data_IF_488071025923
#
_entry.id   IF_488071025923
#
_cell.length_a   1.000
_cell.length_b   1.000
_cell.length_c   1.000
_cell.angle_alpha   90.00
_cell.angle_beta   90.00
_cell.angle_gamma   90.00
#
_symmetry.space_group_name_H-M   'P 1'
#
loop_
_entity.id
_entity.type
_entity.pdbx_description
1 polymer ?
#
# COMPACT_ATOMS: atom_id res chain seq x y z
N UNK A 1 -9.27 -13.04 -20.06
CA UNK A 1 -10.71 -13.01 -20.27
C UNK A 1 -11.51 -11.87 -19.14
N UNK A 2 -12.96 -11.49 -19.45
CA UNK A 2 -13.44 -10.59 -19.14
C UNK A 2 -13.29 -9.40 -19.62
N UNK A 3 -12.78 -9.01 -21.04
CA UNK A 3 -12.55 -7.54 -21.15
C UNK A 3 -14.01 -6.60 -20.88
N UNK A 4 -15.14 -7.46 -21.36
CA UNK A 4 -16.13 -6.62 -20.89
C UNK A 4 -16.82 -5.72 -19.92
N UNK A 5 -15.97 -6.34 -18.79
CA UNK A 5 -15.69 -5.82 -17.00
C UNK A 5 -15.57 -5.12 -17.15
N UNK A 6 -14.14 -4.89 -17.84
CA UNK A 6 -13.08 -4.07 -17.34
C UNK A 6 -13.21 -3.10 -18.51
N UNK A 7 -14.06 -2.97 -19.11
CA UNK A 7 -14.31 -1.59 -20.56
C UNK A 7 -15.00 -0.72 -19.80
N UNK A 8 -15.97 -1.74 -18.77
CA UNK A 8 -17.08 -1.04 -17.84
C UNK A 8 -16.75 -0.47 -16.33
N UNK A 9 -15.66 -0.99 -16.20
CA UNK A 9 -15.03 -1.01 -14.43
C UNK A 9 -13.60 -0.32 -15.30
N UNK A 10 -12.88 0.59 -14.78
CA UNK A 10 -11.57 0.47 -15.02
C UNK A 10 -11.05 0.17 -13.94
N UNK A 11 -9.94 -0.32 -14.01
CA UNK A 11 -8.61 -0.46 -12.85
C UNK A 11 -7.76 0.75 -12.60
N UNK A 12 -7.80 1.43 -11.27
CA UNK A 12 -7.20 2.45 -11.04
C UNK A 12 -8.08 3.76 -11.22
N UNK A 13 -9.23 2.95 -11.75
CA UNK A 13 -10.25 4.66 -11.59
C UNK A 13 -11.91 4.19 -10.49
N UNK A 14 -12.22 3.24 -11.00
CA UNK A 14 -13.44 2.80 -11.03
C UNK A 14 -13.42 1.68 -9.72
N UNK A 15 -12.35 0.93 -9.62
CA UNK A 15 -11.70 -0.42 -8.73
C UNK A 15 -10.40 0.19 -8.65
N UNK A 16 -9.55 -0.42 -7.63
CA UNK A 16 -8.37 -0.42 -7.07
C UNK A 16 -7.73 -1.49 -6.78
N UNK A 17 -6.59 -2.14 -7.64
CA UNK A 17 -5.93 -2.93 -7.16
C UNK A 17 -4.74 -2.98 -6.04
N UNK A 18 -4.62 -3.31 -5.16
CA UNK A 18 -3.71 -2.89 -3.78
C UNK A 18 -3.05 -4.44 -3.22
N UNK A 19 -1.83 -4.62 -3.98
CA UNK A 19 -1.03 -5.69 -4.22
C UNK A 19 -0.04 -5.52 -2.54
N UNK A 20 -0.61 -6.85 -1.81
CA UNK A 20 -0.26 -7.19 -0.35
C UNK A 20 1.47 -7.54 -0.81
N UNK A 21 2.56 -6.73 -0.77
CA UNK A 21 4.30 -7.23 -1.05
C UNK A 21 4.23 -8.31 0.15
N UNK A 22 5.45 -9.00 0.33
CA UNK A 22 6.26 -9.54 1.36
C UNK A 22 6.86 -8.65 2.20
N UNK A 23 7.22 -8.67 3.17
CA UNK A 23 8.09 -8.12 4.19
C UNK A 23 9.39 -8.80 4.22
N UNK A 24 10.16 -8.12 3.63
CA UNK A 24 11.23 -9.07 3.70
C UNK A 24 12.32 -9.07 5.23
N UNK A 25 11.71 -7.77 5.94
CA UNK A 25 12.51 -8.09 7.21
C UNK A 25 11.81 -9.50 8.38
N UNK A 26 11.04 -9.74 7.66
CA UNK A 26 10.17 -10.63 8.32
C UNK A 26 9.84 -11.94 7.65
N UNK A 27 10.05 -12.00 6.18
CA UNK A 27 9.52 -13.08 5.10
C UNK A 27 10.56 -13.22 4.57
N UNK A 28 11.55 -13.78 4.91
CA UNK A 28 12.96 -13.52 4.42
C UNK A 28 13.00 -14.43 3.03
N UNK A 29 12.51 -15.58 3.40
CA UNK A 29 12.33 -16.47 2.05
C UNK A 29 11.30 -15.83 0.57
N UNK A 30 10.64 -15.20 1.03
CA UNK A 30 9.66 -14.23 -0.27
C UNK A 30 10.13 -12.96 -0.47
N UNK A 31 11.41 -12.74 0.64
CA UNK A 31 12.12 -11.38 -0.07
C UNK A 31 12.22 -10.82 -1.17
N UNK A 32 12.30 -11.90 -1.78
CA UNK A 32 13.00 -10.96 -3.36
C UNK A 32 11.60 -11.29 -4.08
N UNK A 33 10.12 -11.67 -4.35
CA UNK A 33 8.75 -11.30 -4.71
C UNK A 33 8.63 -10.06 -4.32
N UNK A 34 8.89 -9.22 -3.23
CA UNK A 34 9.22 -7.77 -3.54
C UNK A 34 9.54 -7.21 -4.58
N UNK A 35 10.77 -7.64 -5.06
CA UNK A 35 11.64 -7.10 -5.95
C UNK A 35 10.16 -6.93 -7.34
N UNK A 36 10.44 -8.28 -7.72
CA UNK A 36 9.41 -9.15 -8.79
C UNK A 36 8.27 -7.87 -9.02
N UNK A 37 7.15 -8.43 -7.71
CA UNK A 37 5.95 -7.57 -7.57
C UNK A 37 6.32 -5.90 -8.14
N UNK A 38 7.33 -5.18 -7.56
CA UNK A 38 7.30 -3.95 -7.71
C UNK A 38 7.71 -3.37 -8.76
N UNK A 39 9.07 -4.55 -9.76
CA UNK A 39 9.10 -4.40 -11.36
C UNK A 39 8.11 -4.92 -12.22
N UNK A 40 6.77 -5.26 -11.48
CA UNK A 40 5.64 -6.06 -12.45
C UNK A 40 4.87 -5.04 -12.68
N UNK A 41 4.71 -3.78 -12.05
CA UNK A 41 3.88 -2.60 -12.11
C UNK A 41 3.95 -1.63 -13.44
N UNK A 42 5.30 -1.56 -13.63
CA UNK A 42 5.30 -0.59 -15.21
C UNK A 42 4.82 -1.30 -16.38
N UNK A 43 4.85 -2.70 -16.24
CA UNK A 43 4.85 -3.90 -17.19
C UNK A 43 2.95 -3.58 -17.47
N UNK A 44 2.29 -3.91 -16.28
CA UNK A 44 0.99 -3.73 -15.96
C UNK A 44 0.23 -2.59 -16.06
N UNK A 45 1.39 -1.16 -16.29
CA UNK A 45 1.25 0.17 -16.82
C UNK A 45 0.94 -0.02 -18.14
N UNK A 46 1.72 -0.72 -18.63
CA UNK A 46 2.38 -0.64 -20.76
C UNK A 46 1.34 -1.40 -21.21
N UNK A 47 0.01 -2.62 -20.49
CA UNK A 47 -0.53 -3.73 -20.20
C UNK A 47 -2.37 -3.01 -20.68
N UNK A 48 -2.33 -2.06 -19.48
CA UNK A 48 -3.72 -1.07 -19.53
C UNK A 48 -3.36 0.24 -20.55
N UNK A 49 -2.61 0.82 -21.01
CA UNK A 49 -2.10 1.89 -21.78
C UNK A 49 -2.39 1.17 -23.22
N UNK A 50 -1.78 0.06 -23.59
CA UNK A 50 -2.11 -0.25 -24.73
C UNK A 50 -3.58 -0.82 -24.79
N UNK A 51 -4.01 -0.87 -23.97
CA UNK A 51 -5.63 -1.91 -24.18
C UNK A 51 -6.48 -0.32 -24.10
N UNK A 52 -6.56 0.34 -23.18
CA UNK A 52 -7.22 1.72 -23.16
C UNK A 52 -7.14 3.03 -23.68
N UNK A 53 -5.86 2.91 -24.19
CA UNK A 53 -5.16 4.45 -24.43
C UNK A 53 -5.05 5.92 -24.11
N UNK A 54 -5.28 5.20 -22.35
CA UNK A 54 -4.87 6.60 -21.43
C UNK A 54 -3.75 6.34 -20.50
N UNK A 55 -3.54 7.17 -19.90
CA UNK A 55 -1.95 7.22 -18.86
C UNK A 55 -2.46 6.79 -17.26
N UNK A 56 -4.37 5.88 -17.26
CA UNK A 56 -4.57 4.88 -15.99
C UNK A 56 -3.55 4.23 -15.38
N UNK A 57 -2.86 4.34 -14.43
CA UNK A 57 -2.27 3.01 -14.09
C UNK A 57 -3.10 2.43 -13.04
N UNK A 58 -2.94 0.96 -13.69
CA UNK A 58 -4.26 -0.28 -12.91
C UNK A 58 -3.56 -0.25 -11.34
N UNK A 59 -2.35 -0.42 -11.47
CA UNK A 59 -1.82 -0.09 -9.75
C UNK A 59 -1.14 0.53 -9.40
N UNK A 60 -1.34 1.48 -8.17
CA UNK A 60 -0.27 2.29 -7.92
C UNK A 60 0.21 2.19 -6.58
N UNK A 61 -0.84 1.54 -5.66
CA UNK A 61 -0.89 1.16 -3.97
C UNK A 61 -0.15 0.25 -4.02
N UNK A 62 0.90 -0.25 -3.04
CA UNK A 62 1.27 -1.57 -2.45
C UNK A 62 0.81 -1.54 -0.68
N UNK A 63 1.15 -2.82 -0.31
CA UNK A 63 0.56 -2.91 1.29
C UNK A 63 1.93 -3.86 2.28
N UNK A 64 2.58 -3.02 2.54
CA UNK A 64 3.60 -3.60 3.34
C UNK A 64 2.93 -4.08 4.69
N UNK A 65 2.42 -5.90 4.72
CA UNK A 65 2.84 -6.22 6.39
C UNK A 65 3.79 -6.42 7.53
N UNK A 66 3.20 -6.26 8.69
CA UNK A 66 4.07 -6.14 9.66
C UNK A 66 4.96 -5.20 10.03
N UNK A 67 4.19 -4.23 9.36
CA UNK A 67 5.02 -2.71 9.53
C UNK A 67 5.09 -2.12 11.31
N UNK A 68 6.14 -2.14 11.30
CA UNK A 68 7.20 -2.06 12.66
C UNK A 68 7.83 -0.53 12.46
N UNK A 69 7.93 0.47 11.72
CA UNK A 69 8.95 1.59 11.09
C UNK A 69 8.70 1.69 9.88
N UNK A 70 8.87 3.23 9.94
CA UNK A 70 8.63 3.85 8.38
C UNK A 70 9.46 3.91 7.96
N UNK A 71 11.39 3.31 8.48
CA UNK A 71 12.13 2.68 7.34
C UNK A 71 11.81 1.48 6.61
N UNK A 72 10.97 0.75 6.79
CA UNK A 72 10.68 -0.33 6.04
C UNK A 72 9.57 0.38 5.04
N UNK A 73 8.79 1.25 5.41
CA UNK A 73 8.01 1.95 3.52
C UNK A 73 8.96 2.93 2.81
N UNK A 74 9.85 3.49 3.63
CA UNK A 74 10.78 4.55 2.59
C UNK A 74 11.64 3.40 2.15
N UNK A 75 12.20 2.23 2.51
CA UNK A 75 13.01 1.08 1.26
C UNK A 75 12.06 0.70 0.47
N UNK A 76 10.77 0.47 0.45
CA UNK A 76 10.05 0.02 -0.76
C UNK A 76 9.71 1.16 -1.88
N UNK A 77 9.45 2.44 -1.11
CA UNK A 77 9.09 3.55 -1.60
C UNK A 77 10.37 3.87 -2.99
N UNK A 78 11.67 4.12 -1.81
CA UNK A 78 12.78 4.32 -2.47
C UNK A 78 13.28 3.79 -3.41
N UNK A 79 13.31 2.23 -3.14
CA UNK A 79 13.74 1.52 -4.58
C UNK A 79 13.04 1.44 -5.66
N UNK A 80 11.41 1.78 -5.21
CA UNK A 80 10.61 1.67 -6.80
C UNK A 80 10.97 2.77 -7.34
N UNK A 81 11.19 4.39 -6.93
CA UNK A 81 11.58 5.62 -7.64
C UNK A 81 12.83 5.50 -7.91
N UNK A 82 13.62 4.79 -7.23
CA UNK A 82 15.23 4.65 -7.62
C UNK A 82 15.75 3.45 -8.70
N UNK A 83 15.01 2.17 -8.55
CA UNK A 83 15.57 1.04 -9.13
C UNK A 83 14.67 0.79 -10.07
N UNK A 84 13.24 0.69 -10.05
CA UNK A 84 12.45 0.35 -11.11
C UNK A 84 11.80 1.97 -12.23
N UNK A 85 11.48 2.85 -11.53
CA UNK A 85 11.54 3.81 -12.39
C UNK A 85 13.03 4.72 -12.54
N UNK A 86 13.37 4.78 -11.40
CA UNK A 86 15.01 5.77 -12.04
C UNK A 86 15.47 4.92 -12.79
N UNK A 87 15.86 3.83 -13.26
CA UNK A 87 16.40 2.76 -14.16
C UNK A 87 16.01 3.17 -15.52
N UNK A 88 15.29 4.02 -15.99
CA UNK A 88 15.13 4.35 -17.47
C UNK A 88 15.83 5.75 -17.64
N UNK A 89 16.19 6.36 -16.85
CA UNK A 89 17.59 6.99 -17.31
C UNK A 89 19.16 6.55 -16.83
N UNK A 90 19.28 5.51 -16.61
CA UNK A 90 20.79 5.08 -16.84
C UNK A 90 20.43 4.56 -18.61
N UNK A 91 21.80 4.61 -18.93
CA UNK A 91 22.09 4.19 -20.40
C UNK A 91 22.47 2.96 -20.17
N UNK A 92 21.85 1.58 -21.40
CA UNK A 92 21.89 0.11 -21.48
C UNK A 92 23.45 0.13 -21.47
N UNK A 93 24.56 0.64 -21.95
CA UNK A 93 25.66 1.08 -21.62
C UNK A 93 26.77 1.85 -21.79
N UNK A 94 27.63 2.14 -21.30
CA UNK A 94 28.53 3.43 -20.90
C UNK A 94 28.76 3.76 -22.53
N UNK A 95 28.01 5.33 -22.35
CA UNK A 95 27.83 6.36 -24.30
C UNK A 95 26.84 5.27 -25.00
N UNK A 96 25.42 4.76 -24.81
CA UNK A 96 24.42 4.06 -25.28
C UNK A 96 23.37 5.13 -25.07
N UNK A 97 22.05 4.67 -25.65
CA UNK A 97 21.16 4.95 -25.57
C UNK A 97 20.47 4.77 -23.90
N UNK A 98 19.12 5.48 -23.82
CA UNK A 98 18.40 5.17 -21.96
C UNK A 98 17.57 4.31 -22.44
N UNK A 99 17.81 3.31 -21.26
CA UNK A 99 16.78 2.34 -20.74
C UNK A 99 15.19 2.39 -21.12
N UNK A 100 14.58 3.75 -21.13
CA UNK A 100 13.36 4.09 -21.74
C UNK A 100 13.45 4.07 -23.06
N UNK A 101 14.67 4.49 -24.11
CA UNK A 101 14.60 4.50 -25.33
C UNK A 101 14.25 3.47 -26.18
N UNK A 102 14.59 2.33 -25.31
CA UNK A 102 14.77 0.73 -25.89
C UNK A 102 13.53 0.62 -25.23
N UNK A 103 12.89 0.60 -24.20
CA UNK A 103 11.99 -0.50 -23.51
C UNK A 103 10.97 0.33 -23.51
N UNK A 104 11.05 1.98 -23.74
CA UNK A 104 10.06 2.73 -22.82
C UNK A 104 10.32 3.34 -21.70
N UNK A 105 9.25 4.53 -21.01
CA UNK A 105 8.53 4.96 -20.05
C UNK A 105 8.24 4.15 -18.96
N UNK A 106 8.86 4.44 -17.67
CA UNK A 106 8.76 3.53 -16.54
C UNK A 106 7.60 4.25 -15.49
N UNK A 107 6.34 3.74 -15.94
CA UNK A 107 5.21 4.46 -15.37
C UNK A 107 4.26 3.41 -14.34
N UNK A 108 3.26 4.03 -13.47
CA UNK A 108 3.72 5.24 -13.02
C UNK A 108 5.08 5.49 -12.91
N UNK A 109 5.28 7.00 -12.09
CA UNK A 109 6.31 7.18 -11.44
C UNK A 109 6.18 7.25 -10.02
N UNK A 110 5.32 7.45 -9.26
CA UNK A 110 5.02 7.10 -7.98
C UNK A 110 4.19 5.91 -7.76
N UNK A 111 4.65 5.40 -6.52
CA UNK A 111 3.59 4.59 -5.58
C UNK A 111 3.27 4.71 -4.49
N UNK A 112 2.27 4.75 -4.08
CA UNK A 112 1.63 4.73 -1.96
C UNK A 112 2.24 3.89 -1.63
N UNK A 113 2.93 3.18 -0.37
CA UNK A 113 2.83 2.33 0.34
C UNK A 113 2.36 2.51 1.52
N UNK A 114 1.36 1.47 1.77
CA UNK A 114 0.32 1.48 2.87
C UNK A 114 0.88 0.64 4.14
N UNK A 115 1.27 0.92 4.93
CA UNK A 115 1.81 0.25 6.42
C UNK A 115 0.31 -0.71 6.77
N UNK A 116 0.70 -1.93 6.84
CA UNK A 116 -0.47 -2.61 7.91
C UNK A 116 0.46 -3.10 8.98
N UNK A 117 -0.59 -2.74 9.82
CA UNK A 117 -0.23 -2.37 11.35
C UNK A 117 -0.69 -3.64 12.31
N UNK A 118 0.17 -4.27 12.75
CA UNK A 118 -0.62 -5.73 13.17
C UNK A 118 -0.15 -6.03 14.92
N UNK A 119 0.39 -5.38 15.52
CA UNK A 119 0.86 -5.52 17.12
C UNK A 119 0.00 -4.24 17.53
N UNK A 120 0.33 -4.23 18.72
CA UNK A 120 -0.47 -3.59 19.78
C UNK A 120 0.20 -2.63 20.04
N UNK A 121 1.62 -2.45 20.26
CA UNK A 121 2.31 -1.27 20.46
C UNK A 121 3.13 -0.62 19.00
N UNK A 122 2.93 -0.85 17.81
CA UNK A 122 2.95 0.08 17.05
C UNK A 122 1.69 0.70 16.44
N UNK A 123 0.36 -0.04 16.52
CA UNK A 123 -0.65 -0.10 16.26
C UNK A 123 -1.27 1.65 17.03
N UNK A 124 -0.58 1.36 18.35
CA UNK A 124 -1.12 3.05 19.06
C UNK A 124 -0.07 3.89 18.94
N UNK A 125 0.81 3.94 18.40
CA UNK A 125 1.66 4.81 18.22
C UNK A 125 2.01 4.82 16.62
N UNK A 126 1.22 4.51 15.74
CA UNK A 126 1.25 4.11 14.41
C UNK A 126 0.93 5.98 13.76
N UNK A 127 0.35 6.76 13.87
CA UNK A 127 0.64 7.76 13.82
C UNK A 127 1.85 8.65 13.91
N UNK A 128 3.12 8.33 14.81
CA UNK A 128 3.89 8.69 14.47
C UNK A 128 4.73 8.16 13.67
N UNK A 129 4.83 6.60 13.71
CA UNK A 129 5.66 6.31 12.37
C UNK A 129 4.96 7.25 10.79
N UNK A 130 3.50 6.94 10.50
CA UNK A 130 2.96 7.20 9.69
C UNK A 130 3.17 8.85 9.23
N UNK A 131 3.30 10.01 9.77
CA UNK A 131 4.08 10.67 10.22
C UNK A 131 5.54 10.91 9.81
N UNK A 132 6.50 10.10 10.16
CA UNK A 132 8.00 10.03 9.74
C UNK A 132 8.35 10.02 8.55
N UNK A 133 7.48 9.21 8.60
CA UNK A 133 7.18 8.21 7.01
C UNK A 133 6.85 9.46 5.89
N UNK A 134 5.83 10.11 5.92
CA UNK A 134 5.14 11.60 5.27
C UNK A 134 6.37 12.49 5.32
N UNK A 135 7.45 12.78 6.36
CA UNK A 135 7.43 14.27 6.18
C UNK A 135 8.62 14.18 5.09
N UNK A 136 9.28 13.98 4.72
CA UNK A 136 9.89 14.17 3.32
C UNK A 136 9.06 14.01 1.91
N UNK A 137 7.64 13.57 2.03
CA UNK A 137 7.03 13.24 0.84
C UNK A 137 5.84 14.14 0.34
N UNK A 138 5.39 14.44 -1.16
CA UNK A 138 4.00 14.89 -1.25
C UNK A 138 3.38 14.01 -1.63
N UNK A 139 2.42 13.69 -1.13
CA UNK A 139 1.38 13.12 -1.12
C UNK A 139 0.09 13.37 -1.06
N UNK A 140 -0.94 13.54 -1.87
CA UNK A 140 -1.96 14.50 -1.96
C UNK A 140 -3.13 13.34 -0.81
N UNK A 141 -2.84 12.09 -0.48
CA UNK A 141 -3.62 11.75 0.80
C UNK A 141 -2.31 10.11 0.97
N UNK A 142 -2.50 10.04 1.86
CA UNK A 142 -2.22 8.86 2.23
C UNK A 142 -3.22 7.21 3.30
N UNK A 143 -2.61 6.33 3.05
CA UNK A 143 -3.78 5.38 3.66
C UNK A 143 -3.06 4.40 4.51
N UNK A 144 -3.32 4.18 5.80
CA UNK A 144 -3.00 2.83 6.59
C UNK A 144 -3.71 1.75 7.10
N UNK A 145 -3.38 0.61 6.90
CA UNK A 145 -4.18 -0.34 7.30
C UNK A 145 -3.59 -1.20 8.82
N UNK A 146 -5.00 -1.45 9.71
CA UNK A 146 -5.22 -1.76 10.68
C UNK A 146 -5.27 -3.27 10.84
N UNK A 147 -4.45 -4.11 11.14
CA UNK A 147 -5.10 -5.88 11.52
C UNK A 147 -6.10 -5.43 12.88
N UNK A 148 -7.06 -6.36 12.54
CA UNK A 148 -7.84 -6.75 14.37
C UNK A 148 -7.80 -8.18 14.45
N UNK A 149 -7.71 -9.13 13.20
CA UNK A 149 -7.49 -10.18 14.09
C UNK A 149 -6.21 -10.89 14.72
N UNK A 150 -5.01 -10.26 14.42
CA UNK A 150 -3.74 -10.44 15.45
C UNK A 150 -3.79 -9.77 16.41
N UNK A 151 -4.37 -8.61 17.03
CA UNK A 151 -4.14 -7.71 18.00
C UNK A 151 -5.31 -8.73 18.73
N UNK A 152 -6.71 -9.39 18.04
CA UNK A 152 -7.31 -9.87 18.84
C UNK A 152 -6.82 -11.76 19.45
N UNK A 153 -5.87 -12.63 18.82
CA UNK A 153 -5.59 -13.49 18.90
C UNK A 153 -4.40 -13.19 19.95
N UNK A 154 -3.90 -12.27 20.08
CA UNK A 154 -2.40 -11.91 20.83
C UNK A 154 -3.03 -10.85 22.03
N UNK A 155 -3.62 -10.56 22.13
CA UNK A 155 -4.07 -9.62 23.13
C UNK A 155 -5.69 -9.62 23.80
N UNK A 156 -6.46 -10.76 23.13
CA UNK A 156 -7.77 -10.29 23.13
C UNK A 156 -8.95 -9.84 22.55
N UNK A 157 -9.86 -9.89 22.39
CA UNK A 157 -10.78 -9.16 21.71
C UNK A 157 -10.85 -8.01 22.36
N UNK A 158 -11.25 -7.39 23.68
CA UNK A 158 -11.62 -5.81 23.70
C UNK A 158 -10.23 -5.30 23.69
N UNK A 159 -9.52 -5.98 24.08
CA UNK A 159 -8.20 -5.13 23.86
C UNK A 159 -7.77 -4.64 22.41
N UNK A 160 -8.14 -5.69 21.14
CA UNK A 160 -7.48 -5.07 20.04
C UNK A 160 -8.86 -4.48 19.24
N UNK A 161 -10.08 -4.77 20.23
CA UNK A 161 -11.36 -3.61 19.64
C UNK A 161 -11.00 -1.84 20.31
N UNK A 162 -10.28 -1.53 21.21
CA UNK A 162 -9.75 -0.81 22.17
C UNK A 162 -8.84 0.19 21.22
N UNK A 163 -7.66 -0.62 21.19
CA UNK A 163 -5.89 -0.34 20.18
C UNK A 163 -7.06 0.05 18.67
N UNK A 164 -7.70 -0.63 18.24
CA UNK A 164 -8.39 0.38 17.02
C UNK A 164 -8.58 1.10 16.79
N UNK A 165 -9.59 1.68 17.87
CA UNK A 165 -9.94 3.05 18.02
C UNK A 165 -9.51 3.73 18.59
N UNK A 166 -8.37 3.35 19.29
CA UNK A 166 -7.43 4.92 19.77
C UNK A 166 -6.44 4.67 18.66
N UNK A 167 -5.62 3.54 17.55
CA UNK A 167 -5.25 3.87 16.59
C UNK A 167 -6.13 5.06 15.50
N UNK A 168 -7.26 4.45 14.70
CA UNK A 168 -8.15 5.53 14.36
C UNK A 168 -8.35 6.58 14.49
N UNK A 169 -8.83 7.15 15.97
CA UNK A 169 -8.77 8.72 16.38
C UNK A 169 -7.52 9.21 16.62
N UNK A 170 -6.18 8.76 16.41
CA UNK A 170 -4.59 9.22 16.43
C UNK A 170 -4.56 9.29 15.27
N UNK A 171 -4.98 8.80 14.20
CA UNK A 171 -4.55 8.81 12.77
C UNK A 171 -5.57 10.06 12.30
N UNK A 172 -6.67 10.36 12.57
CA UNK A 172 -7.66 11.10 12.47
C UNK A 172 -7.08 12.87 12.80
N UNK A 173 -6.32 12.97 13.54
CA UNK A 173 -5.53 13.90 14.55
C UNK A 173 -4.93 14.18 14.46
N UNK A 174 -3.79 13.35 13.40
CA UNK A 174 -2.61 13.28 12.74
C UNK A 174 -2.94 14.21 11.05
N UNK A 175 -4.05 13.55 10.58
CA UNK A 175 -4.60 14.37 9.41
C UNK A 175 -4.72 15.23 9.49
N UNK A 176 -5.34 16.09 10.84
CA UNK A 176 -5.69 17.48 10.76
C UNK A 176 -4.30 18.76 11.14
N UNK A 177 -3.76 17.49 12.14
CA UNK A 177 -2.06 18.21 11.74
C UNK A 177 -1.38 18.61 11.08
N UNK A 178 -1.16 17.78 9.89
CA UNK A 178 -0.29 17.94 8.83
C UNK A 178 -1.28 18.37 7.57
N UNK A 179 -2.45 18.61 7.31
CA UNK A 179 -3.29 19.04 6.74
C UNK A 179 -3.13 17.68 5.56
N UNK A 180 -3.41 16.55 6.05
CA UNK A 180 -2.92 16.02 4.21
C UNK A 180 -4.60 14.63 4.74
N UNK A 181 -5.15 14.36 3.66
CA UNK A 181 -6.15 13.11 3.78
C UNK A 181 -5.76 11.34 3.95
N UNK A 182 -5.92 11.11 5.52
CA UNK A 182 -5.32 10.21 5.67
C UNK A 182 -6.39 9.06 6.16
N UNK A 183 -6.48 7.87 5.43
CA UNK A 183 -7.44 6.95 4.63
C UNK A 183 -6.81 5.77 5.27
N UNK A 184 -7.52 5.37 6.98
CA UNK A 184 -7.96 3.85 7.73
C UNK A 184 -8.38 2.86 6.84
N UNK A 185 -7.70 1.60 6.94
CA UNK A 185 -8.33 0.20 6.16
C UNK A 185 -8.45 -0.62 7.89
N UNK A 186 -9.25 -0.95 8.04
CA UNK A 186 -9.38 -1.90 8.57
C UNK A 186 -9.90 -3.67 8.32
N UNK A 187 -8.60 -4.05 8.83
CA UNK A 187 -8.66 -5.68 8.63
C UNK A 187 -9.81 -6.76 9.15
N UNK A 188 -10.92 -6.69 9.03
CA UNK A 188 -11.98 -7.46 10.28
C UNK A 188 -12.49 -8.82 8.97
N UNK A 189 -12.96 -9.52 9.85
CA UNK A 189 -13.05 -11.13 9.37
C UNK A 189 -14.75 -11.15 9.89
N UNK A 190 -15.64 -12.21 9.36
CA UNK A 190 -16.71 -12.27 9.52
C UNK A 190 -16.89 -13.24 11.15
N UNK A 191 -16.01 -13.66 11.33
CA UNK A 191 -16.64 -14.21 13.10
C UNK A 191 -16.15 -13.26 13.92
N UNK A 192 -17.39 -13.60 15.01
CA UNK A 192 -17.28 -12.51 16.20
C UNK A 192 -15.54 -11.96 16.92
N UNK A 193 -14.78 -12.81 16.98
CA UNK A 193 -13.30 -12.40 17.25
C UNK A 193 -12.23 -12.37 16.38
N UNK A 194 -13.10 -11.90 15.09
CA UNK A 194 -12.34 -11.60 14.13
C UNK A 194 -12.56 -9.89 13.47
N UNK A 195 -13.79 -10.01 13.85
CA UNK A 195 -13.94 -8.49 13.15
C UNK A 195 -16.02 -8.40 13.41
N UNK A 196 -16.52 -9.42 13.19
CA UNK A 196 -17.74 -9.79 13.13
C UNK A 196 -18.49 -9.04 11.86
N UNK A 197 -17.98 -9.13 10.60
CA UNK A 197 -18.24 -8.24 9.46
C UNK A 197 -19.07 -9.09 8.57
N UNK A 198 -20.35 -8.99 8.89
CA UNK A 198 -21.40 -9.32 8.14
C UNK A 198 -22.24 -8.44 7.36
N UNK A 199 -23.86 -8.89 6.83
CA UNK A 199 -24.38 -7.99 6.07
C UNK A 199 -25.93 -7.39 7.75
N UNK A 200 -25.75 -8.62 8.45
CA UNK A 200 -26.76 -8.28 9.61
C UNK A 200 -26.09 -7.62 10.27
N UNK A 201 -24.72 -7.64 10.68
CA UNK A 201 -23.80 -6.50 11.77
C UNK A 201 -23.11 -5.21 10.80
N UNK A 202 -23.17 -4.90 9.76
CA UNK A 202 -21.98 -3.70 9.19
C UNK A 202 -22.84 -2.52 10.31
N UNK A 203 -23.32 -1.84 10.69
CA UNK A 203 -23.76 -1.21 11.61
C UNK A 203 -23.44 -1.18 13.10
N UNK A 204 -23.17 -2.21 13.17
CA UNK A 204 -22.12 -2.42 14.26
C UNK A 204 -20.46 -2.22 14.41
N UNK A 205 -19.69 -3.17 13.20
CA UNK A 205 -18.41 -3.26 13.03
C UNK A 205 -17.65 -2.12 13.50
N UNK A 206 -18.23 -0.73 13.71
CA UNK A 206 -17.00 0.33 14.44
C UNK A 206 -17.28 0.68 15.42
#
# INVERSE_FOLDING_TARGET
KYPDFFTKTRLGKDIFLTIRVPNPEEEKTEAKVLIETLESIPRSFDAAKLYFGDDIAPIFEVILPMTTSEQGLDRIYNYYHKFVVGKQFYPTMDGDILISDWVGEFKPHNINVIPLVEDKQHMLFSHLLLKAYLSDKDFEYQRIFFARSDPALNYGLLSAVIVNKIAHQRIHQLAEEISMDLYPIIGVGSAPFRGNLRPDTVDRVI
#
